data_IF_006590117419
#
_entry.id   IF_006590117419
#
_cell.length_a   1.000
_cell.length_b   1.000
_cell.length_c   1.000
_cell.angle_alpha   90.00
_cell.angle_beta   90.00
_cell.angle_gamma   90.00
#
_symmetry.space_group_name_H-M   'P 1'
#
loop_
_entity.id
_entity.type
_entity.pdbx_description
1 polymer ?
#
# COMPACT_ATOMS: atom_id res chain seq x y z
N UNK A 1 -11.43 -11.99 7.49
CA UNK A 1 -10.46 -12.41 5.78
C UNK A 1 -11.52 -13.47 5.31
N UNK A 2 -12.35 -12.81 4.27
CA UNK A 2 -13.36 -13.94 3.33
C UNK A 2 -14.57 -13.08 2.73
N UNK A 3 -14.47 -11.90 2.70
CA UNK A 3 -15.55 -11.05 2.46
C UNK A 3 -15.96 -11.44 0.90
N UNK A 4 -14.85 -11.32 -0.40
CA UNK A 4 -15.23 -11.00 -1.26
C UNK A 4 -15.18 -12.04 -2.29
N UNK A 5 -15.11 -13.50 -1.71
CA UNK A 5 -15.16 -14.19 -2.55
C UNK A 5 -16.59 -14.82 -3.13
N UNK A 6 -17.70 -14.43 -3.09
CA UNK A 6 -18.99 -14.78 -3.58
C UNK A 6 -19.83 -13.88 -3.38
N UNK A 7 -19.56 -12.58 -4.67
CA UNK A 7 -20.53 -11.39 -4.65
C UNK A 7 -21.18 -11.74 -5.67
N UNK A 8 -22.69 -11.79 -5.53
CA UNK A 8 -23.31 -11.67 -6.80
C UNK A 8 -24.44 -10.23 -6.66
N UNK A 9 -25.02 -9.32 -7.68
CA UNK A 9 -25.70 -8.39 -7.85
C UNK A 9 -25.67 -7.33 -7.19
N UNK A 10 -23.98 -7.27 -6.68
CA UNK A 10 -23.82 -5.90 -5.71
C UNK A 10 -23.85 -4.57 -6.22
N UNK A 11 -24.87 -4.22 -6.14
CA UNK A 11 -25.03 -2.52 -6.74
C UNK A 11 -23.61 -1.58 -6.89
N UNK A 12 -23.26 -1.26 -8.04
CA UNK A 12 -22.10 -0.65 -8.61
C UNK A 12 -21.96 0.73 -7.70
N UNK A 13 -23.10 1.43 -6.94
CA UNK A 13 -22.81 2.63 -6.34
C UNK A 13 -22.80 2.05 -4.70
N UNK A 14 -22.45 0.79 -3.96
CA UNK A 14 -22.33 0.48 -2.68
C UNK A 14 -20.58 0.21 -2.93
N UNK A 15 -19.81 -0.40 -3.89
CA UNK A 15 -19.09 -0.77 -3.70
C UNK A 15 -18.10 0.59 -3.00
N UNK A 16 -17.36 0.29 -2.03
CA UNK A 16 -16.59 1.47 -1.35
C UNK A 16 -15.01 1.03 -1.69
N UNK A 17 -14.74 2.52 -1.23
CA UNK A 17 -13.36 2.38 -1.08
C UNK A 17 -12.11 1.93 -2.31
N UNK A 18 -11.17 1.20 -1.94
CA UNK A 18 -9.78 0.61 -2.84
C UNK A 18 -10.68 -1.07 -2.77
N UNK A 19 -12.23 -1.66 -3.09
CA UNK A 19 -12.74 -2.96 -2.85
C UNK A 19 -12.38 -3.23 -4.72
N UNK A 20 -12.63 -2.71 -5.22
CA UNK A 20 -13.26 -2.77 -7.05
C UNK A 20 -11.41 -2.89 -6.93
N UNK A 21 -10.60 -2.32 -6.76
CA UNK A 21 -9.22 -2.52 -7.47
C UNK A 21 -8.55 -4.25 -6.73
N UNK A 22 -9.00 -4.35 -5.80
CA UNK A 22 -8.97 -6.14 -5.13
C UNK A 22 -9.47 -6.77 -6.53
N UNK A 23 -10.89 -6.75 -6.97
CA UNK A 23 -11.31 -7.54 -8.23
C UNK A 23 -10.54 -7.05 -9.43
N UNK A 24 -10.37 -5.88 -9.50
CA UNK A 24 -9.49 -5.76 -11.10
C UNK A 24 -7.91 -6.71 -10.82
N UNK A 25 -7.28 -7.00 -9.75
CA UNK A 25 -6.29 -7.74 -8.98
C UNK A 25 -6.34 -8.96 -9.26
N UNK A 26 -7.48 -9.48 -8.65
CA UNK A 26 -8.14 -10.93 -9.07
C UNK A 26 -8.04 -11.24 -10.37
N UNK A 27 -8.44 -10.50 -11.10
CA UNK A 27 -9.10 -11.14 -12.53
C UNK A 27 -7.68 -10.25 -13.32
N UNK A 28 -7.11 -10.00 -13.08
CA UNK A 28 -5.62 -10.03 -13.91
C UNK A 28 -4.77 -11.04 -13.32
N UNK A 29 -4.94 -11.67 -11.94
CA UNK A 29 -4.43 -12.62 -11.72
C UNK A 29 -5.16 -14.22 -12.10
N UNK A 30 -5.98 -14.19 -12.71
CA UNK A 30 -6.97 -15.37 -13.19
C UNK A 30 -7.47 -16.32 -12.15
N UNK A 31 -7.73 -15.57 -11.34
CA UNK A 31 -8.63 -16.00 -9.82
C UNK A 31 -9.81 -15.49 -9.74
N UNK A 32 -10.39 -14.73 -10.27
CA UNK A 32 -11.92 -14.32 -10.71
C UNK A 32 -12.18 -13.72 -11.81
N UNK A 33 -13.26 -13.83 -12.55
CA UNK A 33 -13.78 -13.21 -13.32
C UNK A 33 -15.09 -12.31 -13.18
N UNK A 34 -14.83 -11.04 -13.34
CA UNK A 34 -15.17 -10.02 -12.79
C UNK A 34 -16.54 -9.53 -14.05
N UNK A 35 -17.47 -9.50 -14.09
CA UNK A 35 -18.54 -8.78 -15.00
C UNK A 35 -19.40 -8.11 -14.38
N UNK A 36 -19.45 -6.97 -14.93
CA UNK A 36 -21.01 -6.05 -14.72
C UNK A 36 -22.02 -6.47 -15.78
N UNK A 37 -23.07 -6.01 -14.91
CA UNK A 37 -24.28 -6.23 -15.70
C UNK A 37 -25.42 -5.12 -15.43
N UNK A 38 -26.26 -4.93 -16.12
CA UNK A 38 -27.01 -3.65 -15.95
C UNK A 38 -28.61 -4.32 -15.31
N UNK A 39 -29.11 -5.59 -16.09
CA UNK A 39 -30.38 -6.39 -15.83
C UNK A 39 -29.66 -7.48 -14.99
N UNK A 40 -30.12 -7.16 -13.98
CA UNK A 40 -30.23 -8.87 -13.27
C UNK A 40 -31.14 -9.74 -13.15
N UNK A 41 -30.81 -11.30 -13.07
CA UNK A 41 -31.48 -12.11 -13.70
C UNK A 41 -32.70 -12.65 -13.28
N UNK A 42 -33.68 -11.66 -12.36
CA UNK A 42 -34.89 -10.94 -11.87
C UNK A 42 -35.47 -9.98 -13.16
N UNK A 43 -34.65 -9.29 -13.18
CA UNK A 43 -35.32 -8.06 -14.07
C UNK A 43 -35.66 -8.77 -15.23
N UNK A 44 -34.35 -9.53 -15.93
CA UNK A 44 -34.70 -10.66 -17.29
C UNK A 44 -36.22 -11.34 -16.79
N UNK A 45 -36.54 -11.95 -15.69
CA UNK A 45 -37.53 -12.74 -15.74
C UNK A 45 -38.81 -11.56 -16.00
N UNK A 46 -38.68 -10.65 -15.22
CA UNK A 46 -40.05 -9.85 -15.13
C UNK A 46 -39.80 -8.86 -16.45
N UNK A 47 -39.39 -9.04 -17.36
CA UNK A 47 -39.44 -7.75 -18.36
C UNK A 47 -39.19 -6.83 -18.11
N UNK A 48 -38.55 -6.34 -17.35
CA UNK A 48 -37.73 -5.46 -16.39
C UNK A 48 -36.69 -4.54 -17.16
N UNK A 49 -36.05 -4.91 -18.07
CA UNK A 49 -34.81 -4.55 -18.70
C UNK A 49 -34.72 -3.22 -19.48
N UNK A 50 -33.37 -2.69 -19.24
CA UNK A 50 -33.29 -1.70 -19.83
C UNK A 50 -33.75 -1.96 -21.65
N UNK A 51 -33.50 -2.71 -21.82
CA UNK A 51 -34.20 -2.97 -23.50
C UNK A 51 -35.51 -2.97 -23.85
N UNK A 52 -36.23 -3.32 -22.84
CA UNK A 52 -38.08 -3.49 -22.53
C UNK A 52 -38.67 -2.22 -22.02
N UNK A 53 -37.46 -1.57 -21.34
CA UNK A 53 -37.80 0.17 -21.24
C UNK A 53 -37.77 1.04 -22.57
N UNK A 54 -36.71 0.71 -23.63
CA UNK A 54 -36.82 1.50 -24.72
C UNK A 54 -38.01 0.94 -25.90
N UNK A 55 -38.37 -0.38 -25.51
CA UNK A 55 -39.27 -1.16 -26.56
C UNK A 55 -40.56 -0.81 -26.05
N UNK A 56 -40.87 -0.61 -24.93
CA UNK A 56 -42.00 0.40 -24.17
C UNK A 56 -42.40 1.64 -24.53
N UNK A 57 -41.65 2.47 -24.30
CA UNK A 57 -41.69 4.30 -24.70
C UNK A 57 -41.41 4.32 -26.25
N UNK A 58 -41.56 3.68 -27.10
CA UNK A 58 -41.59 3.33 -28.38
C UNK A 58 -41.26 4.44 -29.08
N UNK A 59 -39.87 4.71 -29.06
CA UNK A 59 -39.63 6.83 -29.28
C UNK A 59 -39.70 6.52 -30.97
N UNK A 60 -39.36 5.27 -31.56
CA UNK A 60 -39.11 5.03 -32.99
C UNK A 60 -40.55 4.94 -33.84
N UNK A 61 -41.44 4.15 -32.90
CA UNK A 61 -42.60 3.36 -33.71
C UNK A 61 -43.52 5.07 -34.59
N UNK A 62 -44.08 4.55 -35.69
CA UNK A 62 -45.15 5.15 -36.44
C UNK A 62 -46.54 4.73 -35.62
N UNK A 63 -47.26 5.34 -35.58
CA UNK A 63 -49.22 5.19 -35.41
C UNK A 63 -49.42 4.87 -37.01
N UNK A 64 -49.37 4.38 -37.79
CA UNK A 64 -49.86 4.37 -38.99
C UNK A 64 -50.28 3.10 -39.29
N UNK A 65 -52.01 2.52 -39.81
CA UNK A 65 -52.26 1.00 -40.07
C UNK A 65 -51.85 0.85 -41.68
N UNK A 66 -50.66 0.69 -42.08
CA UNK A 66 -50.40 0.24 -43.13
C UNK A 66 -49.33 -1.18 -43.32
N UNK A 67 -49.77 -1.71 -44.01
CA UNK A 67 -48.89 -2.99 -44.31
C UNK A 67 -47.36 -2.62 -44.12
N UNK A 68 -47.16 -1.52 -44.84
CA UNK A 68 -45.77 -1.37 -45.66
C UNK A 68 -45.30 -0.37 -43.73
N UNK A 69 -45.69 0.26 -42.92
CA UNK A 69 -45.59 0.74 -41.78
C UNK A 69 -45.58 -0.24 -40.62
N UNK A 70 -45.94 -0.85 -40.41
CA UNK A 70 -45.89 -2.28 -40.01
C UNK A 70 -43.99 -2.88 -40.29
N UNK A 71 -44.13 -2.88 -41.42
CA UNK A 71 -42.97 -3.71 -41.96
C UNK A 71 -41.62 -3.00 -41.20
N UNK A 72 -41.76 -1.50 -41.66
CA UNK A 72 -40.69 -0.85 -40.72
C UNK A 72 -40.28 -0.56 -39.47
N UNK A 73 -42.20 -0.55 -38.70
CA UNK A 73 -41.89 -0.42 -37.46
C UNK A 73 -40.95 -1.96 -37.15
N UNK A 74 -41.02 -3.15 -37.24
CA UNK A 74 -40.45 -4.32 -37.19
C UNK A 74 -39.04 -4.22 -37.50
N UNK A 75 -38.76 -3.30 -38.35
CA UNK A 75 -37.28 -3.49 -38.75
C UNK A 75 -36.66 -2.20 -37.77
N UNK A 76 -37.29 -1.10 -37.39
CA UNK A 76 -36.98 -0.39 -35.95
C UNK A 76 -36.41 -1.07 -34.85
N UNK A 77 -37.90 -2.01 -34.26
CA UNK A 77 -37.64 -2.82 -33.54
C UNK A 77 -36.57 -3.34 -33.41
N UNK A 78 -36.48 -4.25 -34.39
CA UNK A 78 -34.84 -5.24 -34.39
C UNK A 78 -33.68 -4.19 -34.58
N UNK A 79 -33.45 -3.40 -34.84
CA UNK A 79 -32.31 -1.94 -35.29
C UNK A 79 -32.38 -1.91 -34.04
N UNK A 80 -33.19 -1.51 -32.55
CA UNK A 80 -33.09 -1.29 -31.70
C UNK A 80 -32.35 -2.39 -30.78
N UNK A 81 -33.08 -3.50 -30.80
CA UNK A 81 -32.86 -4.53 -29.94
C UNK A 81 -30.89 -4.71 -30.45
N UNK A 82 -30.73 -4.60 -31.38
CA UNK A 82 -28.86 -5.01 -32.16
C UNK A 82 -28.11 -4.01 -31.39
N UNK A 83 -28.64 -2.39 -31.36
CA UNK A 83 -28.13 -1.22 -30.97
C UNK A 83 -28.08 -1.16 -29.57
N UNK A 84 -28.53 -1.49 -29.08
CA UNK A 84 -28.85 -1.65 -27.54
C UNK A 84 -27.45 -3.12 -26.74
N UNK A 85 -28.14 -3.77 -27.04
CA UNK A 85 -27.22 -5.54 -27.07
C UNK A 85 -25.70 -5.37 -27.28
N UNK A 86 -25.36 -5.23 -28.87
CA UNK A 86 -24.26 -5.04 -29.15
C UNK A 86 -23.44 -3.96 -29.29
N UNK A 87 -23.92 -2.28 -29.26
CA UNK A 87 -23.77 -1.94 -29.16
C UNK A 87 -22.83 -0.73 -27.69
N UNK A 88 -24.35 -0.44 -27.09
CA UNK A 88 -24.79 0.74 -26.22
C UNK A 88 -24.17 0.27 -24.73
N UNK A 89 -24.49 -1.69 -24.32
CA UNK A 89 -23.81 -2.24 -22.99
C UNK A 89 -23.04 -2.33 -23.09
N UNK A 90 -21.88 -2.78 -24.18
CA UNK A 90 -20.48 -3.20 -24.17
C UNK A 90 -19.53 -2.12 -24.11
N UNK A 91 -19.99 -0.75 -24.49
CA UNK A 91 -19.79 0.21 -24.45
C UNK A 91 -19.78 0.78 -22.98
N UNK A 92 -20.91 1.37 -22.63
CA UNK A 92 -20.92 1.19 -21.04
C UNK A 92 -20.75 0.47 -19.48
N UNK A 93 -20.69 -1.07 -19.78
CA UNK A 93 -19.86 -2.03 -19.04
C UNK A 93 -17.97 -1.30 -19.68
N UNK A 94 -17.76 -1.10 -20.50
CA UNK A 94 -16.30 -0.97 -20.21
C UNK A 94 -16.05 0.28 -20.05
N UNK A 95 -16.96 1.40 -19.95
CA UNK A 95 -16.59 2.58 -19.36
C UNK A 95 -16.62 2.68 -17.98
N UNK A 96 -17.73 2.23 -17.49
CA UNK A 96 -17.86 1.73 -15.53
C UNK A 96 -16.68 0.47 -15.18
N UNK A 97 -16.19 0.18 -15.88
CA UNK A 97 -15.11 -0.78 -15.41
C UNK A 97 -13.86 0.41 -15.41
N UNK A 98 -13.50 1.08 -16.23
CA UNK A 98 -12.96 2.27 -16.19
C UNK A 98 -12.52 3.29 -14.95
N UNK A 99 -13.79 3.88 -14.80
CA UNK A 99 -14.20 5.10 -14.48
C UNK A 99 -13.82 4.44 -13.07
N UNK A 100 -14.75 3.09 -12.26
CA UNK A 100 -14.48 2.23 -11.14
C UNK A 100 -13.06 1.84 -10.34
N UNK A 101 -12.22 1.58 -12.00
CA UNK A 101 -11.09 1.70 -11.65
C UNK A 101 -10.44 2.69 -11.06
N UNK A 102 -10.58 3.72 -11.72
CA UNK A 102 -10.08 5.15 -11.45
C UNK A 102 -10.26 5.70 -10.18
N UNK A 103 -11.79 5.45 -9.76
CA UNK A 103 -12.06 6.20 -8.54
C UNK A 103 -11.69 5.56 -7.56
N UNK A 104 -11.13 3.94 -7.79
CA UNK A 104 -10.65 3.20 -6.46
C UNK A 104 -9.42 3.72 -6.52
N UNK A 105 -8.56 3.83 -7.54
CA UNK A 105 -7.02 4.68 -7.81
C UNK A 105 -6.86 5.67 -7.09
N UNK A 106 -7.50 6.31 -7.36
CA UNK A 106 -7.81 7.92 -6.59
C UNK A 106 -7.92 7.66 -5.46
N UNK A 107 -9.14 6.93 -4.96
CA UNK A 107 -9.10 7.20 -3.37
C UNK A 107 -7.94 6.49 -2.85
N UNK A 108 -7.11 5.45 -3.23
CA UNK A 108 -5.81 5.01 -2.71
C UNK A 108 -4.84 6.57 -3.19
N UNK A 109 -4.94 7.32 -4.06
CA UNK A 109 -3.79 8.19 -4.40
C UNK A 109 -4.05 9.58 -4.13
N UNK A 110 -5.33 10.15 -4.40
CA UNK A 110 -5.72 11.42 -3.83
C UNK A 110 -5.64 11.86 -2.41
N UNK A 111 -5.89 10.58 -1.76
CA UNK A 111 -5.23 10.37 -0.19
C UNK A 111 -3.99 11.60 -0.42
N UNK A 112 -3.11 11.46 -1.49
CA UNK A 112 -1.84 11.92 -1.03
C UNK A 112 -1.20 13.51 -2.05
N UNK A 113 -2.50 13.90 -2.99
CA UNK A 113 -2.38 14.80 -3.61
C UNK A 113 -3.79 15.79 -3.59
N UNK A 114 -3.58 16.53 -2.66
CA UNK A 114 -4.18 18.25 -2.60
C UNK A 114 -3.87 19.05 -1.60
N UNK A 115 -3.92 20.17 -1.60
CA UNK A 115 -3.45 21.96 -1.48
C UNK A 115 -4.46 21.47 -0.11
N UNK A 116 -4.26 21.79 1.22
CA UNK A 116 -5.24 22.36 2.15
C UNK A 116 -5.79 23.46 1.96
N UNK A 117 -6.15 23.95 0.85
CA UNK A 117 -6.96 25.16 0.80
C UNK A 117 -8.60 24.81 -0.06
N UNK A 118 -8.39 23.80 -0.41
CA UNK A 118 -9.89 23.73 -1.35
C UNK A 118 -10.51 22.71 0.04
N UNK A 119 -10.62 22.55 0.95
CA UNK A 119 -10.93 21.36 2.14
C UNK A 119 -12.23 21.68 2.57
N UNK A 120 -13.00 22.60 1.69
CA UNK A 120 -14.41 23.42 2.05
C UNK A 120 -14.86 22.48 0.42
N UNK A 121 -16.43 21.14 1.19
CA UNK A 121 -17.40 21.58 0.92
C UNK A 121 -17.88 19.99 1.08
N UNK A 122 -17.00 18.41 0.82
CA UNK A 122 -17.73 17.25 1.16
C UNK A 122 -16.58 16.47 1.73
N UNK A 123 -17.08 15.77 3.06
CA UNK A 123 -16.23 14.78 3.65
C UNK A 123 -16.32 13.93 3.01
N UNK A 124 -14.65 13.83 3.19
CA UNK A 124 -13.41 12.71 2.42
C UNK A 124 -12.70 12.64 3.51
N UNK A 125 -12.39 11.41 3.57
CA UNK A 125 -11.36 10.87 4.90
C UNK A 125 -10.06 10.71 3.86
N UNK A 126 -8.95 11.35 4.46
CA UNK A 126 -7.72 11.19 3.80
C UNK A 126 -6.78 9.68 3.89
N UNK A 127 -7.41 9.11 2.72
CA UNK A 127 -6.49 7.70 3.02
C UNK A 127 -5.44 7.53 3.69
N UNK A 128 -5.28 5.90 4.22
CA UNK A 128 -4.25 5.62 4.89
C UNK A 128 -2.79 5.68 4.38
N UNK A 129 -2.75 5.46 3.34
CA UNK A 129 -1.61 5.30 2.66
C UNK A 129 -0.32 6.63 2.82
N UNK A 130 -1.15 8.06 2.44
CA UNK A 130 -0.62 8.79 2.40
C UNK A 130 -0.36 9.42 3.91
N UNK A 131 -1.38 9.17 4.71
CA UNK A 131 -1.27 10.00 5.82
C UNK A 131 0.17 8.66 6.24
N UNK A 132 0.08 7.51 6.32
CA UNK A 132 1.44 6.46 7.20
C UNK A 132 2.33 7.24 6.38
N UNK A 133 2.70 7.74 5.08
CA UNK A 133 4.08 7.98 4.21
C UNK A 133 4.21 9.43 4.87
N UNK A 134 3.26 10.42 5.18
CA UNK A 134 3.48 11.75 5.52
C UNK A 134 4.10 11.69 6.76
N UNK A 135 3.32 11.04 7.80
CA UNK A 135 3.63 10.98 9.43
C UNK A 135 5.08 9.76 9.57
N UNK A 136 5.71 9.15 8.41
CA UNK A 136 6.74 8.52 8.57
C UNK A 136 8.02 9.50 7.96
N UNK A 137 7.49 10.53 7.19
CA UNK A 137 8.57 11.50 6.55
C UNK A 137 8.68 12.54 7.78
N UNK A 138 7.58 13.14 8.35
CA UNK A 138 7.09 14.22 9.58
C UNK A 138 7.93 14.40 10.39
N UNK A 139 8.49 12.78 10.88
CA UNK A 139 8.74 11.88 12.22
C UNK A 139 10.44 13.27 11.73
N UNK A 140 10.22 14.09 13.14
CA UNK A 140 11.30 15.05 13.60
C UNK A 140 12.63 14.17 13.53
N UNK A 141 13.80 14.81 13.30
CA UNK A 141 15.29 13.60 13.41
C UNK A 141 15.34 13.49 14.98
N UNK A 142 16.18 12.86 15.66
CA UNK A 142 16.26 12.64 17.15
C UNK A 142 17.60 13.57 17.40
N UNK A 143 16.65 13.64 18.67
CA UNK A 143 17.96 14.92 18.78
C UNK A 143 18.38 14.20 20.40
N UNK A 144 19.25 13.85 20.63
CA UNK A 144 19.79 13.89 22.24
C UNK A 144 19.21 14.55 23.61
N UNK A 145 18.56 14.27 24.54
CA UNK A 145 18.34 14.96 25.96
C UNK A 145 19.67 15.88 26.26
N UNK A 146 20.37 15.20 26.24
CA UNK A 146 21.91 15.75 26.74
C UNK A 146 22.65 17.34 25.55
N UNK A 147 21.71 17.61 24.90
CA UNK A 147 22.82 18.64 24.27
C UNK A 147 22.98 19.73 25.19
N UNK A 148 22.57 20.25 26.58
CA UNK A 148 23.24 21.07 27.29
C UNK A 148 24.61 20.73 28.12
N UNK A 149 25.18 19.88 27.58
CA UNK A 149 26.81 19.70 28.55
C UNK A 149 27.29 20.57 27.87
N UNK A 150 28.42 21.19 28.17
CA UNK A 150 29.99 22.05 27.36
C UNK A 150 30.86 21.34 27.05
N UNK A 151 30.76 20.36 26.10
CA UNK A 151 31.92 19.09 25.76
C UNK A 151 32.72 20.00 24.82
N UNK A 152 33.13 21.23 24.83
CA UNK A 152 34.35 21.75 24.41
C UNK A 152 35.84 21.71 24.79
N UNK A 153 35.94 20.51 25.38
CA UNK A 153 37.20 20.38 26.20
C UNK A 153 37.71 18.83 24.93
N UNK A 154 37.08 18.56 24.67
CA UNK A 154 37.15 16.87 23.63
C UNK A 154 37.70 17.26 22.12
N UNK A 155 37.61 18.45 21.89
CA UNK A 155 38.10 18.80 19.77
C UNK A 155 36.75 17.65 18.97
N UNK A 156 36.09 17.43 19.81
CA UNK A 156 34.30 16.71 18.71
C UNK A 156 33.76 18.39 18.94
N UNK A 157 33.64 18.71 17.33
CA UNK A 157 32.19 19.94 17.15
C UNK A 157 30.80 19.05 17.85
N UNK A 158 30.04 20.15 18.45
CA UNK A 158 29.17 19.96 19.07
C UNK A 158 28.12 19.33 17.85
N UNK A 159 27.42 18.25 18.36
CA UNK A 159 26.49 17.63 17.52
C UNK A 159 26.34 16.22 17.78
N UNK A 160 25.19 15.35 17.21
CA UNK A 160 24.41 14.25 17.79
C UNK A 160 25.31 12.92 16.76
N UNK A 161 26.36 12.52 17.27
CA UNK A 161 27.09 11.22 16.80
C UNK A 161 26.04 10.08 16.21
N UNK A 162 25.63 8.78 15.84
CA UNK A 162 24.82 7.91 15.43
C UNK A 162 25.40 6.65 15.10
N UNK A 163 26.01 5.58 16.08
CA UNK A 163 26.36 4.24 15.75
C UNK A 163 25.04 3.47 15.12
N UNK A 164 25.36 3.25 13.94
CA UNK A 164 24.46 2.60 13.20
C UNK A 164 24.65 0.87 13.16
N UNK A 165 24.23 -0.11 13.51
CA UNK A 165 23.97 -1.48 13.78
C UNK A 165 23.29 -2.07 12.26
N UNK A 166 23.73 -2.73 11.53
CA UNK A 166 23.02 -3.69 10.78
C UNK A 166 23.49 -4.98 10.29
N UNK A 167 22.52 -6.20 10.81
CA UNK A 167 23.08 -7.61 10.73
C UNK A 167 22.13 -7.90 9.54
N UNK A 168 22.43 -9.28 8.68
CA UNK A 168 21.90 -9.81 7.68
C UNK A 168 21.16 -10.71 8.56
N UNK A 169 19.73 -11.59 7.53
CA UNK A 169 19.13 -12.22 8.35
C UNK A 169 19.84 -13.45 8.64
N UNK A 170 20.72 -14.05 7.25
CA UNK A 170 21.51 -14.71 7.26
C UNK A 170 22.70 -15.09 8.16
N UNK A 171 22.68 -15.97 9.30
CA UNK A 171 24.14 -16.10 10.64
C UNK A 171 25.02 -16.24 10.27
N UNK A 172 25.72 -16.84 8.80
CA UNK A 172 26.66 -16.70 8.28
C UNK A 172 27.27 -15.52 7.40
N UNK A 173 26.69 -14.58 7.05
CA UNK A 173 27.13 -13.06 6.95
C UNK A 173 27.38 -12.51 8.14
N UNK A 174 28.58 -11.49 7.74
CA UNK A 174 29.09 -10.50 8.89
C UNK A 174 27.92 -8.88 9.09
N UNK A 175 27.58 -9.03 10.33
CA UNK A 175 27.04 -7.88 10.83
C UNK A 175 28.30 -6.59 10.56
N UNK A 176 27.62 -5.02 10.03
CA UNK A 176 28.30 -4.17 9.95
C UNK A 176 27.91 -3.24 10.62
N UNK A 177 28.67 -2.51 11.39
CA UNK A 177 28.11 -1.07 12.15
C UNK A 177 28.91 0.03 11.69
N UNK A 178 28.03 1.32 11.43
CA UNK A 178 28.78 2.57 10.75
C UNK A 178 28.58 3.62 11.43
N UNK A 179 29.21 4.25 12.21
CA UNK A 179 29.34 5.60 12.86
C UNK A 179 29.33 6.71 11.81
N UNK A 180 28.14 7.35 12.14
CA UNK A 180 28.13 8.98 11.86
C UNK A 180 27.90 9.88 12.51
N UNK A 181 28.51 10.54 11.68
CA UNK A 181 28.50 11.95 12.46
C UNK A 181 27.49 13.16 12.66
N UNK A 182 27.03 14.33 12.60
CA UNK A 182 26.31 15.38 12.90
C UNK A 182 25.76 15.40 11.19
N UNK A 183 26.41 15.17 10.59
CA UNK A 183 26.94 15.37 8.79
C UNK A 183 26.13 14.63 7.76
N UNK A 184 25.72 13.64 9.03
CA UNK A 184 25.02 12.05 8.46
C UNK A 184 26.52 11.19 7.44
N UNK A 185 28.10 11.89 7.58
CA UNK A 185 29.02 11.36 7.01
C UNK A 185 29.65 10.12 7.79
N UNK A 186 30.23 9.06 7.31
CA UNK A 186 30.93 8.03 7.89
C UNK A 186 32.23 8.20 8.33
N UNK A 187 32.27 8.04 9.92
CA UNK A 187 33.47 8.87 10.16
C UNK A 187 34.20 7.09 10.79
N UNK A 188 33.72 6.25 10.73
CA UNK A 188 34.36 4.94 10.83
C UNK A 188 33.56 3.46 10.87
N UNK A 189 33.77 2.62 10.90
CA UNK A 189 32.97 1.10 10.68
C UNK A 189 33.48 -0.15 11.20
N UNK A 190 32.98 -0.88 11.99
CA UNK A 190 33.13 -2.29 12.32
C UNK A 190 32.76 -3.38 11.65
N UNK A 191 33.31 -4.06 11.12
CA UNK A 191 33.00 -5.65 11.30
C UNK A 191 32.53 -6.29 12.03
N UNK A 192 31.36 -7.39 12.40
CA UNK A 192 31.09 -8.28 13.75
C UNK A 192 30.52 -9.40 12.69
N UNK A 193 31.53 -10.42 12.89
CA UNK A 193 31.13 -11.63 12.46
C UNK A 193 30.27 -12.31 13.25
N UNK A 194 29.96 -12.48 14.31
CA UNK A 194 29.33 -13.28 15.14
C UNK A 194 28.46 -12.44 16.23
N UNK A 195 28.50 -11.65 16.27
CA UNK A 195 27.19 -10.83 17.12
C UNK A 195 25.97 -11.53 16.99
N UNK A 196 25.29 -11.96 16.15
CA UNK A 196 23.93 -12.38 15.70
C UNK A 196 23.95 -13.63 16.75
N UNK A 197 25.18 -14.47 16.92
CA UNK A 197 25.09 -15.77 17.86
C UNK A 197 24.56 -16.03 19.04
N UNK A 198 23.91 -16.74 19.64
CA UNK A 198 23.42 -16.85 20.67
C UNK A 198 24.94 -16.45 21.99
N UNK A 199 24.64 -16.11 23.19
CA UNK A 199 25.89 -16.50 24.30
C UNK A 199 25.27 -17.61 24.88
N UNK A 200 24.17 -18.60 24.53
CA UNK A 200 24.13 -19.74 25.47
C UNK A 200 23.78 -21.00 24.01
N UNK A 201 24.10 -20.24 22.68
CA UNK A 201 24.37 -21.40 21.52
C UNK A 201 25.08 -22.96 22.32
N UNK A 202 24.53 -24.04 22.19
CA UNK A 202 24.50 -25.17 22.29
C UNK A 202 26.18 -25.58 22.03
N UNK A 203 26.77 -25.34 20.73
CA UNK A 203 27.87 -25.59 19.97
C UNK A 203 29.02 -25.03 20.45
N UNK A 204 29.97 -25.70 20.94
CA UNK A 204 31.32 -25.07 21.33
C UNK A 204 31.82 -23.84 20.49
N UNK A 205 32.58 -22.95 20.75
CA UNK A 205 33.06 -21.69 20.84
C UNK A 205 32.57 -20.51 19.91
N UNK A 206 30.79 -20.86 20.03
CA UNK A 206 30.00 -19.79 19.49
C UNK A 206 30.11 -18.56 20.20
N UNK A 207 29.64 -19.16 21.60
CA UNK A 207 29.49 -17.86 22.91
C UNK A 207 30.77 -17.16 22.76
N UNK A 208 31.82 -17.72 23.06
CA UNK A 208 33.41 -16.80 23.10
C UNK A 208 33.76 -16.02 21.67
N UNK A 209 33.00 -16.22 20.69
CA UNK A 209 33.31 -15.81 19.79
C UNK A 209 32.06 -14.12 19.58
N UNK A 210 31.25 -14.25 19.77
CA UNK A 210 30.02 -13.75 20.19
C UNK A 210 30.92 -12.36 21.76
N UNK A 211 31.24 -13.31 22.55
CA UNK A 211 31.86 -12.43 23.55
C UNK A 211 33.20 -11.39 22.93
N UNK A 212 33.90 -11.87 21.94
CA UNK A 212 34.90 -10.98 21.14
C UNK A 212 34.33 -9.98 20.44
N UNK A 213 33.25 -10.26 19.24
CA UNK A 213 32.79 -9.25 19.07
C UNK A 213 32.45 -8.51 20.21
N UNK A 214 31.57 -8.54 21.09
CA UNK A 214 30.90 -7.16 21.98
C UNK A 214 31.66 -6.76 22.82
N UNK A 215 32.87 -7.47 23.15
CA UNK A 215 34.12 -6.38 24.05
C UNK A 215 35.27 -5.50 22.55
N UNK A 216 34.97 -6.23 21.21
CA UNK A 216 35.05 -5.06 20.24
C UNK A 216 34.32 -3.88 19.90
N UNK A 217 33.47 -4.06 20.46
CA UNK A 217 31.89 -2.97 19.99
C UNK A 217 32.24 -2.39 21.09
N UNK A 218 32.22 -3.17 22.13
CA UNK A 218 32.57 -2.15 23.48
C UNK A 218 33.63 -1.18 23.69
N UNK A 219 34.72 -1.35 23.11
CA UNK A 219 36.08 -0.97 22.86
C UNK A 219 35.87 0.35 21.60
N UNK A 220 34.96 -0.01 20.55
CA UNK A 220 34.71 0.84 19.22
C UNK A 220 33.93 1.77 20.45
N UNK A 221 33.00 2.01 21.06
CA UNK A 221 31.88 2.84 21.59
C UNK A 221 32.83 3.27 22.42
N UNK A 222 33.63 3.04 23.73
CA UNK A 222 34.52 4.13 24.70
C UNK A 222 35.44 4.56 23.84
N UNK A 223 35.82 4.23 22.47
CA UNK A 223 36.69 5.19 21.40
C UNK A 223 35.79 6.43 20.95
N UNK A 224 34.93 6.03 20.38
CA UNK A 224 34.41 6.89 19.65
C UNK A 224 32.84 7.95 20.74
N UNK A 225 32.66 6.91 21.35
CA UNK A 225 31.26 7.70 21.81
C UNK A 225 30.27 8.42 20.92
N UNK A 226 29.85 7.51 20.68
CA UNK A 226 28.23 8.17 20.06
C UNK A 226 27.29 8.33 20.95
N UNK A 227 26.26 8.82 20.77
CA UNK A 227 25.08 9.46 21.39
C UNK A 227 24.07 8.32 21.20
N UNK A 228 23.87 7.77 20.57
CA UNK A 228 22.70 7.34 19.55
C UNK A 228 22.86 5.90 18.95
N UNK A 229 22.85 5.01 19.54
CA UNK A 229 23.14 3.91 18.63
C UNK A 229 21.64 3.35 18.22
N UNK A 230 21.48 2.98 16.90
CA UNK A 230 20.70 2.46 15.95
C UNK A 230 20.96 1.14 15.58
N UNK A 231 19.61 0.81 15.95
CA UNK A 231 19.76 -1.53 15.71
C UNK A 231 18.25 -1.73 14.29
N UNK A 232 19.23 -2.28 13.69
CA UNK A 232 18.04 -2.56 12.37
C UNK A 232 16.94 -3.82 13.09
N UNK A 233 15.80 -2.99 12.49
CA UNK A 233 14.74 -4.48 13.30
C UNK A 233 14.22 -5.45 12.02
N UNK A 234 15.01 -6.21 12.38
CA UNK A 234 14.52 -6.97 10.40
C UNK A 234 13.55 -7.66 11.21
N UNK A 235 14.40 -9.00 12.46
CA UNK A 235 14.09 -9.97 13.11
C UNK A 235 13.80 -9.99 14.46
N UNK A 236 13.47 -11.19 15.41
CA UNK A 236 13.18 -10.90 16.67
C UNK A 236 14.77 -11.42 17.57
N UNK A 237 16.17 -11.14 16.37
CA UNK A 237 17.22 -10.89 17.12
C UNK A 237 17.77 -9.39 17.30
N UNK A 238 17.05 -8.55 16.58
CA UNK A 238 17.26 -7.26 16.92
C UNK A 238 17.09 -7.08 18.55
N UNK A 239 15.99 -7.50 18.89
CA UNK A 239 15.74 -7.76 20.38
C UNK A 239 16.90 -8.45 21.00
N UNK A 240 17.08 -9.57 21.02
CA UNK A 240 18.66 -9.89 21.78
C UNK A 240 19.62 -9.33 21.98
N UNK A 241 19.75 -8.82 20.67
CA UNK A 241 21.19 -8.07 20.22
C UNK A 241 20.86 -6.36 21.21
N UNK A 242 19.89 -5.96 21.05
CA UNK A 242 19.76 -4.78 22.04
C UNK A 242 19.88 -4.85 23.60
N UNK A 243 19.60 -6.23 23.84
CA UNK A 243 18.94 -6.71 25.47
C UNK A 243 21.19 -7.09 25.79
N UNK A 244 21.62 -7.39 24.74
CA UNK A 244 22.98 -7.79 24.69
C UNK A 244 23.79 -6.17 24.73
N UNK A 245 23.63 -5.50 24.14
CA UNK A 245 24.10 -4.03 23.89
C UNK A 245 23.62 -3.20 25.61
N UNK A 246 22.45 -3.22 25.78
CA UNK A 246 22.08 -2.50 27.20
C UNK A 246 22.78 -3.35 28.06
N UNK A 247 22.95 -4.40 28.45
CA UNK A 247 23.33 -5.48 29.51
C UNK A 247 25.09 -4.65 30.11
#
# INVERSE_FOLDING_TARGET
MLIFRYIRDKPVAQLRHDEFLWYAQAKSAGLLNVKLHCDTEEEVRFKRTLLQEFLTDQPYYKDEYSRVVDLWNKAREEAVIVCVNSFILPVLEREAHGRLLQESRDYVIKAGSLNPISRCFLRNVPSQSTQNLYDRIRMAAYRSPHEYGDDSENGFTGGTRVLSIAYPEERGQASFCALLDQDGQVLDHLRLVNITKGLNSRRPGEADLKRQDLNSLRKFIEKRRPHVIAISGENMEAIYLHRDISS
#
